data_IF_910089418531
#
_entry.id   IF_910089418531
#
_cell.length_a   1.000
_cell.length_b   1.000
_cell.length_c   1.000
_cell.angle_alpha   90.00
_cell.angle_beta   90.00
_cell.angle_gamma   90.00
#
_symmetry.space_group_name_H-M   'P 1'
#
loop_
_entity.id
_entity.type
_entity.pdbx_description
1 polymer ?
#
# COMPACT_ATOMS: atom_id res chain seq x y z
N UNK A 1 26.94 42.12 -35.51
CA UNK A 1 27.28 40.51 -35.24
C UNK A 1 26.28 39.82 -34.82
N UNK A 2 26.38 38.57 -35.33
CA UNK A 2 25.25 37.51 -34.68
C UNK A 2 25.68 37.80 -32.92
N UNK A 3 26.57 37.55 -32.86
CA UNK A 3 26.50 37.49 -30.86
C UNK A 3 26.09 38.61 -30.43
N UNK A 4 26.09 39.60 -31.07
CA UNK A 4 25.68 40.53 -30.27
C UNK A 4 24.23 41.08 -29.92
N UNK A 5 23.56 40.61 -31.11
CA UNK A 5 22.02 40.43 -31.65
C UNK A 5 21.81 38.90 -30.34
N UNK A 6 22.22 37.86 -30.00
CA UNK A 6 21.93 36.94 -29.02
C UNK A 6 22.01 37.48 -27.66
N UNK A 7 23.01 38.39 -27.05
CA UNK A 7 23.41 38.84 -25.74
C UNK A 7 21.85 40.11 -25.50
N UNK A 8 22.21 40.76 -26.39
CA UNK A 8 21.12 41.88 -26.80
C UNK A 8 19.72 41.30 -26.11
N UNK A 9 19.18 39.95 -26.88
CA UNK A 9 18.11 39.06 -26.58
C UNK A 9 17.82 38.83 -25.27
N UNK A 10 19.27 37.94 -24.84
CA UNK A 10 19.47 37.19 -23.48
C UNK A 10 19.12 38.62 -22.69
N UNK A 11 19.57 39.26 -22.16
CA UNK A 11 19.23 40.92 -21.16
C UNK A 11 18.12 41.10 -20.97
N UNK A 12 17.10 41.30 -22.20
CA UNK A 12 15.92 41.45 -22.53
C UNK A 12 15.02 40.81 -21.91
N UNK A 13 15.25 39.38 -22.68
CA UNK A 13 14.37 38.00 -21.51
C UNK A 13 14.58 38.12 -20.22
N UNK A 14 15.89 38.12 -19.30
CA UNK A 14 16.04 38.22 -18.12
C UNK A 14 15.82 39.31 -17.70
N UNK A 15 15.30 40.47 -18.15
CA UNK A 15 14.81 41.38 -18.05
C UNK A 15 13.32 41.39 -17.66
N UNK A 16 13.14 40.82 -18.65
CA UNK A 16 11.31 40.87 -18.82
C UNK A 16 10.81 39.86 -17.70
N UNK A 17 11.81 38.90 -17.68
CA UNK A 17 11.36 37.39 -16.17
C UNK A 17 11.48 38.05 -15.05
N UNK A 18 12.50 39.24 -14.57
CA UNK A 18 12.80 39.56 -13.19
C UNK A 18 11.87 40.25 -13.23
N UNK A 19 11.07 41.40 -14.45
CA UNK A 19 9.93 41.82 -14.15
C UNK A 19 8.39 41.60 -14.04
N UNK A 20 8.35 40.21 -14.62
CA UNK A 20 7.45 39.55 -14.52
C UNK A 20 6.96 37.90 -13.48
N UNK A 21 7.59 37.83 -12.56
CA UNK A 21 7.93 36.83 -11.91
C UNK A 21 6.81 35.53 -11.70
N UNK A 22 5.57 36.06 -12.13
CA UNK A 22 4.45 35.00 -11.92
C UNK A 22 4.40 34.27 -13.47
N UNK A 23 5.23 34.82 -14.41
CA UNK A 23 5.14 33.54 -15.52
C UNK A 23 6.37 32.67 -15.40
N UNK A 24 7.74 32.85 -14.33
CA UNK A 24 8.18 31.77 -14.02
C UNK A 24 7.01 30.63 -13.18
N UNK A 25 6.04 31.43 -11.98
CA UNK A 25 5.46 30.43 -11.54
C UNK A 25 4.24 29.25 -12.08
N UNK A 26 3.89 30.67 -13.08
CA UNK A 26 2.81 29.85 -14.02
C UNK A 26 3.27 28.34 -15.03
N UNK A 27 4.78 28.90 -15.15
CA UNK A 27 5.08 27.71 -16.63
C UNK A 27 5.58 26.75 -15.48
N UNK A 28 5.88 26.88 -14.28
CA UNK A 28 6.51 25.68 -13.39
C UNK A 28 5.43 24.87 -12.93
N UNK A 29 3.83 25.74 -12.40
CA UNK A 29 3.06 25.09 -12.18
C UNK A 29 2.02 24.02 -13.67
N UNK A 30 2.39 24.85 -14.82
CA UNK A 30 1.77 24.05 -16.01
C UNK A 30 3.04 22.71 -16.48
N UNK A 31 3.91 23.06 -15.51
CA UNK A 31 4.94 21.93 -16.10
C UNK A 31 4.60 20.56 -14.96
N UNK A 32 4.32 20.98 -13.59
CA UNK A 32 4.38 20.42 -12.51
C UNK A 32 2.82 19.30 -13.15
N UNK A 33 1.61 19.87 -13.85
CA UNK A 33 0.52 19.78 -13.68
C UNK A 33 0.68 18.38 -15.17
N UNK A 34 1.54 18.67 -15.83
CA UNK A 34 1.79 18.14 -17.39
C UNK A 34 2.32 16.92 -16.36
N UNK A 35 3.59 16.44 -15.54
CA UNK A 35 4.47 15.88 -15.20
C UNK A 35 2.80 14.84 -14.14
N UNK A 36 2.00 15.29 -13.62
CA UNK A 36 1.52 14.86 -12.57
C UNK A 36 0.55 13.73 -13.88
N UNK A 37 0.18 14.60 -14.89
CA UNK A 37 -1.06 13.43 -16.07
C UNK A 37 -0.35 12.10 -17.20
N UNK A 38 0.86 12.62 -16.69
CA UNK A 38 2.05 11.68 -17.63
C UNK A 38 2.09 10.55 -16.32
N UNK A 39 2.06 10.99 -15.17
CA UNK A 39 2.38 10.31 -14.06
C UNK A 39 0.87 9.43 -14.17
N UNK A 40 0.13 9.66 -14.28
CA UNK A 40 -1.37 9.18 -13.84
C UNK A 40 -1.52 8.06 -14.50
N UNK A 41 -1.32 8.47 -16.25
CA UNK A 41 -1.56 7.61 -17.73
C UNK A 41 -0.69 6.24 -17.73
N UNK A 42 0.37 6.70 -16.85
CA UNK A 42 1.78 5.82 -16.65
C UNK A 42 1.47 4.96 -15.34
N UNK A 43 0.71 4.92 -14.45
CA UNK A 43 0.39 4.50 -13.33
C UNK A 43 -0.75 3.63 -13.73
N UNK A 44 -2.02 4.15 -14.48
CA UNK A 44 -3.11 3.78 -15.17
C UNK A 44 -2.65 2.12 -15.44
N UNK A 45 -1.72 2.57 -16.82
CA UNK A 45 -1.23 1.57 -17.32
C UNK A 45 -0.40 0.61 -16.63
N UNK A 46 0.04 0.66 -15.59
CA UNK A 46 1.16 -0.61 -15.31
C UNK A 46 -0.18 -0.97 -14.00
N UNK A 47 -1.40 -0.56 -13.28
CA UNK A 47 -2.22 -1.08 -12.68
C UNK A 47 -3.05 -2.09 -13.83
N UNK A 48 -3.53 -1.48 -15.20
CA UNK A 48 -3.99 -2.55 -15.99
C UNK A 48 -3.88 -3.52 -16.03
N UNK A 49 -1.86 -3.63 -16.62
CA UNK A 49 -0.47 -4.58 -17.02
C UNK A 49 -0.97 -5.97 -15.72
N UNK A 50 -1.55 -5.10 -14.68
CA UNK A 50 -0.85 -6.16 -13.17
C UNK A 50 -2.38 -6.52 -12.60
N UNK A 51 -3.50 -6.56 -13.06
CA UNK A 51 -4.94 -6.09 -12.12
C UNK A 51 -5.17 -7.44 -12.30
N UNK A 52 -5.00 -8.91 -13.02
CA UNK A 52 -4.71 -10.40 -12.18
C UNK A 52 -4.08 -10.37 -11.02
N UNK A 53 -2.95 -10.17 -10.74
CA UNK A 53 -2.14 -10.18 -10.19
C UNK A 53 -2.07 -9.71 -8.74
N UNK A 54 -3.02 -8.49 -8.91
CA UNK A 54 -3.84 -7.32 -7.99
C UNK A 54 -4.40 -7.87 -7.31
N UNK A 55 -5.67 -8.36 -7.68
CA UNK A 55 -6.77 -9.00 -7.33
C UNK A 55 -7.07 -10.47 -7.27
N UNK A 56 -5.60 -11.41 -7.65
CA UNK A 56 -5.51 -12.12 -6.96
C UNK A 56 -5.45 -12.75 -5.70
N UNK A 57 -6.37 -13.19 -5.11
CA UNK A 57 -7.09 -13.67 -3.41
C UNK A 57 -6.77 -14.93 -3.30
N UNK A 58 -5.81 -16.04 -4.19
CA UNK A 58 -5.70 -17.01 -3.89
C UNK A 58 -4.87 -17.47 -2.74
N UNK A 59 -4.40 -16.68 -2.01
CA UNK A 59 -2.90 -16.43 -0.95
C UNK A 59 -4.21 -16.94 0.18
N UNK A 60 -5.56 -16.95 0.07
CA UNK A 60 -6.64 -16.44 1.27
C UNK A 60 -6.21 -14.84 1.90
N UNK A 61 -6.09 -13.85 1.61
CA UNK A 61 -5.55 -12.43 1.93
C UNK A 61 -6.48 -11.93 1.51
N UNK A 62 -8.17 -11.93 2.08
CA UNK A 62 -9.16 -11.16 1.44
C UNK A 62 -10.21 -10.98 2.61
N UNK A 63 -11.12 -10.04 2.04
CA UNK A 63 -12.12 -10.08 3.29
C UNK A 63 -13.48 -9.54 2.35
N UNK A 64 -14.39 -10.18 2.70
CA UNK A 64 -16.22 -9.80 2.22
C UNK A 64 -16.18 -10.98 0.89
N UNK A 65 -16.96 -10.68 -0.38
CA UNK A 65 -17.91 -11.97 -1.03
C UNK A 65 -16.42 -11.64 -2.34
N UNK A 66 -15.80 -13.16 -2.13
CA UNK A 66 -15.02 -13.55 -3.57
C UNK A 66 -15.38 -13.00 -4.28
N UNK A 67 -16.71 -13.65 -4.51
CA UNK A 67 -17.22 -13.42 -5.92
C UNK A 67 -18.05 -12.01 -6.54
N UNK A 68 -17.53 -11.08 -5.93
CA UNK A 68 -17.78 -9.68 -6.27
C UNK A 68 -17.27 -8.99 -6.99
N UNK A 69 -17.25 -8.24 -8.03
CA UNK A 69 -16.52 -7.60 -8.96
C UNK A 69 -16.53 -6.05 -8.39
N UNK A 70 -16.90 -5.74 -7.41
CA UNK A 70 -16.18 -4.80 -7.04
C UNK A 70 -15.15 -4.89 -5.77
N UNK A 71 -13.81 -4.09 -6.27
CA UNK A 71 -12.68 -5.00 -5.90
C UNK A 71 -11.99 -3.86 -5.34
N UNK A 72 -11.57 -3.98 -4.14
CA UNK A 72 -10.76 -3.30 -3.51
C UNK A 72 -9.48 -3.80 -2.95
N UNK A 73 -8.06 -3.22 -3.56
CA UNK A 73 -7.31 -4.28 -3.03
C UNK A 73 -6.19 -3.25 -2.15
N UNK A 74 -6.06 -3.24 -0.96
CA UNK A 74 -5.33 -2.34 -0.16
C UNK A 74 -3.69 -3.26 0.23
N UNK A 75 -2.64 -2.32 -0.03
CA UNK A 75 -1.72 -2.44 0.10
C UNK A 75 -1.32 -1.80 2.00
N UNK A 76 -1.05 -2.83 2.31
CA UNK A 76 -0.63 -2.65 3.81
C UNK A 76 0.61 -3.10 4.77
N UNK A 77 0.96 -2.13 5.73
CA UNK A 77 1.89 -2.55 6.83
C UNK A 77 1.22 -2.97 8.25
N UNK A 78 1.31 -3.40 9.19
CA UNK A 78 1.04 -4.00 10.61
C UNK A 78 0.71 -3.28 11.73
N UNK A 79 1.84 -2.30 11.03
CA UNK A 79 2.25 -1.09 12.09
C UNK A 79 2.18 0.05 11.50
N UNK A 80 1.53 0.37 10.37
CA UNK A 80 1.41 1.44 9.78
C UNK A 80 0.15 2.16 10.55
N UNK A 81 0.60 3.52 11.28
CA UNK A 81 -0.66 3.80 12.19
C UNK A 81 -2.43 4.33 11.09
N UNK A 82 -1.43 5.01 9.91
CA UNK A 82 -2.74 5.19 9.00
C UNK A 82 -3.22 3.96 8.40
N UNK A 83 -2.88 2.75 7.84
CA UNK A 83 -3.35 1.64 7.70
C UNK A 83 -4.49 0.92 8.76
N UNK A 84 -3.99 1.08 10.00
CA UNK A 84 -5.02 0.78 11.43
C UNK A 84 -6.11 1.62 11.19
N UNK A 85 -6.57 3.34 10.76
CA UNK A 85 -7.11 4.09 10.40
C UNK A 85 -8.33 3.52 8.95
N UNK A 86 -7.34 3.38 8.21
CA UNK A 86 -8.52 2.44 6.96
C UNK A 86 -9.01 1.52 6.90
N UNK A 87 -8.30 0.55 8.05
CA UNK A 87 -9.51 -0.69 8.27
C UNK A 87 -10.34 -0.02 9.09
N UNK A 88 -11.03 0.43 9.95
CA UNK A 88 -11.96 1.14 10.32
C UNK A 88 -13.24 0.86 8.99
N UNK A 89 -12.75 2.46 8.02
CA UNK A 89 -13.07 2.87 7.21
C UNK A 89 -13.87 1.38 6.21
N UNK A 90 -13.14 0.87 5.75
CA UNK A 90 -12.95 -0.70 5.19
C UNK A 90 -14.09 -1.77 5.69
N UNK A 91 -14.13 -1.83 7.09
CA UNK A 91 -15.00 -2.59 7.97
C UNK A 91 -16.53 -2.00 7.70
N UNK A 92 -16.29 -0.24 7.57
CA UNK A 92 -17.57 -0.05 7.62
C UNK A 92 -18.43 -0.66 5.80
N UNK A 93 -17.25 -0.31 4.81
CA UNK A 93 -17.98 -0.69 3.57
C UNK A 93 -18.38 -2.38 3.55
N UNK A 94 -17.52 -2.71 4.00
CA UNK A 94 -17.79 -4.42 3.90
C UNK A 94 -19.30 -4.61 4.52
N UNK A 95 -20.21 -4.14 5.57
CA UNK A 95 -21.11 -3.92 6.13
C UNK A 95 -22.58 -3.90 4.95
N UNK A 96 -22.00 -2.87 4.28
CA UNK A 96 -22.99 -2.01 3.87
C UNK A 96 -23.10 -2.28 1.87
N UNK A 97 -21.86 -2.59 1.60
CA UNK A 97 -21.57 -2.67 0.02
C UNK A 97 -21.21 -4.32 -0.19
N UNK A 98 -21.62 -4.82 -1.35
CA UNK A 98 -20.63 -6.29 -2.01
C UNK A 98 -19.54 -5.78 -2.48
N UNK A 99 -18.33 -6.01 -1.87
CA UNK A 99 -17.28 -6.23 -2.21
C UNK A 99 -16.79 -7.09 -1.99
N UNK A 100 -15.54 -7.58 -2.72
CA UNK A 100 -13.97 -7.38 -2.03
C UNK A 100 -12.93 -7.04 -1.91
N UNK A 101 -12.25 -7.22 -0.57
CA UNK A 101 -10.82 -6.27 -0.20
C UNK A 101 -10.08 -7.62 -0.60
N UNK A 102 -9.12 -7.38 -1.47
CA UNK A 102 -7.83 -8.23 -1.53
C UNK A 102 -6.88 -7.54 -0.46
N UNK A 103 -6.04 -8.11 0.07
CA UNK A 103 -4.79 -7.58 0.96
C UNK A 103 -3.40 -7.75 0.37
N UNK A 104 -2.38 -6.47 0.09
CA UNK A 104 -1.29 -7.09 -0.22
C UNK A 104 -0.52 -6.39 0.65
N UNK A 105 -0.14 -7.74 1.20
CA UNK A 105 1.86 -7.47 2.25
C UNK A 105 2.47 -6.22 1.75
N UNK A 106 2.85 -5.37 2.63
CA UNK A 106 3.68 -4.17 2.45
C UNK A 106 4.80 -3.74 3.57
N UNK A 107 5.43 -4.82 4.34
CA UNK A 107 6.02 -4.48 5.21
C UNK A 107 7.24 -4.23 5.68
N UNK A 108 7.18 -2.71 5.26
CA UNK A 108 8.59 -1.48 5.03
C UNK A 108 9.23 -0.73 6.33
N UNK A 109 8.16 -0.79 7.73
CA UNK A 109 7.98 -0.13 8.20
C UNK A 109 9.09 -0.89 9.57
N UNK A 110 9.19 -1.99 9.67
CA UNK A 110 10.58 -3.25 10.62
C UNK A 110 10.22 -4.28 10.66
N UNK A 111 11.15 -4.85 10.73
CA UNK A 111 11.51 -6.37 11.10
C UNK A 111 9.78 -6.61 11.47
N UNK A 112 9.25 -6.35 12.73
CA UNK A 112 8.36 -6.76 13.44
C UNK A 112 7.49 -6.71 12.23
N UNK A 113 7.37 -5.80 11.13
CA UNK A 113 6.05 -5.52 9.90
C UNK A 113 6.43 -7.12 9.34
N UNK A 114 7.62 -7.35 8.93
CA UNK A 114 7.81 -7.97 7.84
C UNK A 114 7.24 -9.64 8.58
N UNK A 115 7.46 -9.70 10.48
CA UNK A 115 7.06 -11.19 10.94
C UNK A 115 5.95 -11.26 10.86
N UNK A 116 5.33 -10.15 11.12
CA UNK A 116 3.82 -9.85 10.93
C UNK A 116 3.03 -10.16 9.93
N UNK A 117 3.61 -10.08 8.68
CA UNK A 117 3.47 -10.23 7.33
C UNK A 117 3.43 -11.84 7.33
N UNK A 118 4.62 -12.64 7.44
CA UNK A 118 4.00 -13.90 7.40
C UNK A 118 3.87 -14.46 8.32
N UNK A 119 3.52 -14.33 9.32
CA UNK A 119 2.30 -15.05 9.92
C UNK A 119 0.91 -14.83 9.65
N UNK A 120 0.47 -13.66 8.75
CA UNK A 120 -0.67 -14.03 8.22
C UNK A 120 -0.70 -14.16 7.56
N UNK A 121 0.19 -14.35 6.59
CA UNK A 121 0.31 -15.38 5.64
C UNK A 121 0.05 -16.69 6.07
N UNK A 122 0.75 -17.28 7.21
CA UNK A 122 1.17 -18.65 7.61
C UNK A 122 -0.64 -18.59 8.36
N UNK A 123 -1.46 -17.95 8.54
CA UNK A 123 -2.54 -17.92 9.61
C UNK A 123 -3.74 -18.25 8.28
N UNK A 124 -3.25 -17.34 7.16
CA UNK A 124 -4.21 -17.74 6.16
C UNK A 124 -4.23 -18.71 5.21
N UNK A 125 -3.19 -19.41 5.09
CA UNK A 125 -2.84 -21.07 4.47
C UNK A 125 -3.64 -21.75 5.05
N UNK A 126 -3.66 -21.89 6.43
CA UNK A 126 -4.60 -22.80 7.26
C UNK A 126 -6.42 -22.43 7.28
N UNK A 127 -6.27 -21.15 7.26
CA UNK A 127 -8.19 -20.64 7.51
C UNK A 127 -8.16 -19.18 7.22
N UNK A 128 -8.70 -18.77 5.99
CA UNK A 128 -8.92 -17.59 5.96
C UNK A 128 -10.15 -16.65 7.20
N UNK A 129 -10.93 -17.47 7.76
CA UNK A 129 -11.70 -16.68 8.99
C UNK A 129 -11.08 -16.46 9.86
N UNK A 130 -9.53 -17.58 10.24
CA UNK A 130 -8.72 -17.16 11.23
C UNK A 130 -7.58 -15.98 10.93
N UNK A 131 -7.61 -16.04 9.43
CA UNK A 131 -6.85 -14.56 8.77
C UNK A 131 -7.69 -13.61 8.89
N UNK A 132 -8.77 -13.07 8.96
CA UNK A 132 -9.64 -12.22 9.09
C UNK A 132 -9.90 -11.61 10.59
N UNK A 133 -10.25 -12.65 11.32
CA UNK A 133 -9.95 -12.26 12.76
C UNK A 133 -8.62 -11.99 13.29
N UNK A 134 -7.11 -12.73 12.92
CA UNK A 134 -6.05 -12.12 12.96
C UNK A 134 -5.99 -10.36 12.55
N UNK A 135 -6.16 -9.97 11.54
CA UNK A 135 -5.89 -8.79 10.85
C UNK A 135 -6.74 -8.12 11.58
N UNK A 136 -7.95 -8.30 11.88
CA UNK A 136 -8.96 -7.69 12.33
C UNK A 136 -8.31 -6.93 14.11
N UNK A 137 -7.86 -8.35 15.21
CA UNK A 137 -7.29 -7.99 16.36
C UNK A 137 -6.35 -6.88 16.39
N UNK A 138 -5.35 -6.99 15.11
CA UNK A 138 -3.95 -6.37 15.15
C UNK A 138 -4.61 -5.10 14.68
N UNK A 139 -5.17 -5.22 13.72
CA UNK A 139 -5.86 -3.91 13.23
C UNK A 139 -6.38 -2.57 14.22
N UNK A 140 -7.38 -3.27 15.21
CA UNK A 140 -8.30 -2.58 16.08
C UNK A 140 -6.92 -2.34 17.44
N UNK A 141 -5.72 -2.89 17.25
CA UNK A 141 -4.58 -3.14 18.75
C UNK A 141 -4.33 -1.58 18.73
N UNK A 142 -4.82 -0.51 20.00
CA UNK A 142 -3.67 1.20 19.45
C UNK A 142 -2.19 0.84 19.53
N UNK A 143 -1.38 1.55 18.62
CA UNK A 143 -0.25 1.42 18.95
C UNK A 143 0.64 0.14 18.64
N UNK A 144 1.77 -0.27 18.78
CA UNK A 144 2.85 -1.04 18.40
C UNK A 144 2.18 -2.60 19.48
N UNK A 145 1.82 -3.58 18.16
CA UNK A 145 1.44 -5.17 19.12
C UNK A 145 2.70 -5.60 20.16
N UNK A 146 2.04 -5.80 21.02
CA UNK A 146 3.55 -6.41 22.39
C UNK A 146 3.42 -7.88 22.33
N UNK A 147 4.31 -8.33 22.28
CA UNK A 147 4.77 -9.63 22.96
C UNK A 147 3.37 -10.63 23.69
N UNK A 148 3.40 -9.99 24.71
CA UNK A 148 2.29 -10.41 25.28
C UNK A 148 0.98 -10.64 24.32
N UNK A 149 0.40 -9.08 23.92
CA UNK A 149 -0.73 -9.15 22.71
C UNK A 149 -0.89 -9.81 21.98
N UNK A 150 0.33 -10.32 21.42
CA UNK A 150 0.44 -11.56 20.29
C UNK A 150 0.39 -12.66 20.48
N UNK A 151 0.86 -13.16 21.57
CA UNK A 151 0.81 -14.68 22.42
C UNK A 151 -0.71 -14.44 22.50
N UNK A 152 -1.61 -14.06 23.02
CA UNK A 152 -2.72 -13.96 23.68
C UNK A 152 -3.37 -14.10 22.32
N UNK A 153 -3.69 -13.41 20.93
CA UNK A 153 -3.98 -13.43 19.68
C UNK A 153 -3.32 -14.64 19.08
N UNK A 154 -2.12 -15.42 18.81
CA UNK A 154 -2.03 -16.58 18.02
C UNK A 154 -2.90 -17.68 19.07
N UNK A 155 -3.01 -17.55 20.58
CA UNK A 155 -3.71 -18.89 21.24
C UNK A 155 -5.25 -19.09 21.34
N UNK A 156 -5.62 -17.59 20.92
CA UNK A 156 -7.43 -17.76 20.84
C UNK A 156 -7.35 -17.89 19.09
N UNK A 157 -6.01 -17.83 18.77
CA UNK A 157 -6.81 -19.00 17.15
C UNK A 157 -5.84 -19.79 16.77
N UNK A 158 -5.44 -20.69 18.25
CA UNK A 158 -4.70 -21.96 17.75
C UNK A 158 -3.39 -22.28 17.30
N UNK A 159 -3.00 -20.70 16.74
CA UNK A 159 -1.70 -20.71 16.17
C UNK A 159 -0.60 -21.29 17.13
N UNK A 160 0.17 -22.22 16.57
CA UNK A 160 1.63 -22.44 17.06
C UNK A 160 2.68 -21.36 16.28
N UNK A 161 3.41 -20.44 17.45
CA UNK A 161 4.49 -19.33 16.61
C UNK A 161 5.84 -20.38 17.11
N UNK A 162 5.80 -21.29 17.20
CA UNK A 162 7.34 -22.46 16.87
C UNK A 162 7.13 -22.67 15.23
N UNK A 163 6.15 -22.93 14.74
CA UNK A 163 6.18 -23.56 13.66
C UNK A 163 6.54 -22.12 12.74
N UNK A 164 6.75 -21.47 12.83
CA UNK A 164 7.46 -19.88 12.14
C UNK A 164 8.68 -20.21 12.00
N UNK A 165 9.41 -21.18 13.12
CA UNK A 165 10.71 -20.59 13.24
C UNK A 165 11.67 -21.77 12.24
N UNK A 166 10.47 -22.92 11.71
CA UNK A 166 11.21 -23.86 11.06
C UNK A 166 11.45 -22.95 9.34
N UNK A 167 12.96 -23.32 8.85
CA UNK A 167 13.59 -22.51 8.26
C UNK A 167 12.63 -22.81 6.63
N UNK A 168 12.16 -23.86 6.33
CA UNK A 168 11.85 -24.35 5.23
C UNK A 168 10.42 -23.23 5.08
N UNK A 169 9.80 -23.32 6.78
CA UNK A 169 8.14 -22.42 6.34
C UNK A 169 8.52 -21.13 6.05
N UNK A 170 9.78 -20.25 6.68
CA UNK A 170 10.37 -19.02 7.01
C UNK A 170 10.52 -18.71 5.50
N UNK A 171 11.32 -19.28 3.97
CA UNK A 171 11.86 -19.25 2.94
C UNK A 171 10.59 -19.56 2.17
N UNK A 172 9.36 -20.25 2.45
CA UNK A 172 8.35 -20.16 2.02
C UNK A 172 7.56 -19.01 1.98
N UNK A 173 6.97 -18.42 3.32
CA UNK A 173 6.38 -17.48 3.98
C UNK A 173 7.14 -16.28 2.72
N UNK A 174 8.55 -15.96 2.77
CA UNK A 174 9.29 -15.13 2.60
C UNK A 174 9.10 -14.60 0.98
N UNK A 175 9.05 -15.89 0.21
CA UNK A 175 8.79 -15.39 -1.01
C UNK A 175 6.86 -15.19 -1.40
N UNK A 176 6.65 -15.05 -0.64
CA UNK A 176 4.78 -15.07 -0.46
C UNK A 176 4.62 -13.23 -0.17
N UNK A 177 5.66 -12.58 0.46
CA UNK A 177 5.76 -11.41 0.90
C UNK A 177 6.03 -10.19 -0.82
#
# INVERSE_FOLDING_TARGET
SLNAFSQALEEKIEKFLLENPEIILKSLQNFEEKKAKEQEVTNEKIINENLDSLTDSSNGLYDGNISSKKIIVKFFDYNCSYCKKAHTDIQKLLKKEDIKVVYKNFPILSENSVFLAKLGIFIAEKDIDSFNRFYKMVNENKGRLSKEKLSEITKKLGVNLDELNDEQVNIRLEKKL
#
